data_IF_675284218960
#
_entry.id   IF_675284218960
#
_cell.length_a   1.000
_cell.length_b   1.000
_cell.length_c   1.000
_cell.angle_alpha   90.00
_cell.angle_beta   90.00
_cell.angle_gamma   90.00
#
_symmetry.space_group_name_H-M   'P 1'
#
loop_
_entity.id
_entity.type
_entity.pdbx_description
1 polymer ?
#
# COMPACT_ATOMS: atom_id res chain seq x y z
N UNK A 1 -13.47 66.10 67.24
CA UNK A 1 -12.45 67.31 67.71
C UNK A 1 -11.12 67.21 66.75
N UNK A 2 -10.79 67.68 66.14
CA UNK A 2 -9.67 67.30 65.33
C UNK A 2 -9.22 66.69 63.86
N UNK A 3 -9.40 67.38 62.49
CA UNK A 3 -9.01 67.63 61.37
C UNK A 3 -7.60 66.98 61.25
N UNK A 4 -7.24 65.95 60.11
CA UNK A 4 -6.29 66.79 59.02
C UNK A 4 -6.27 65.99 58.00
N UNK A 5 -6.62 66.36 56.77
CA UNK A 5 -6.70 66.43 55.16
C UNK A 5 -4.66 65.85 55.02
N UNK A 6 -4.43 64.65 54.05
CA UNK A 6 -3.74 64.72 53.10
C UNK A 6 -3.97 64.11 52.02
N UNK A 7 -4.22 64.84 50.80
CA UNK A 7 -3.28 64.84 49.92
C UNK A 7 -3.03 63.40 48.66
N UNK A 8 -3.47 63.77 47.98
CA UNK A 8 -3.10 62.37 46.42
C UNK A 8 -1.87 62.17 46.07
N UNK A 9 -1.98 61.32 45.92
CA UNK A 9 -0.92 60.56 45.23
C UNK A 9 -1.03 59.97 43.96
N UNK A 10 -1.30 60.09 42.71
CA UNK A 10 -0.98 59.29 41.15
C UNK A 10 0.15 58.81 41.42
N UNK A 11 0.12 57.21 41.13
CA UNK A 11 0.82 56.39 40.80
C UNK A 11 0.34 55.91 39.20
N UNK A 12 1.43 56.18 38.31
CA UNK A 12 0.73 55.74 37.19
C UNK A 12 1.41 54.15 37.06
N UNK A 13 0.76 52.98 36.84
CA UNK A 13 0.80 51.84 36.65
C UNK A 13 1.35 51.33 35.33
N UNK A 14 2.31 51.10 34.35
CA UNK A 14 3.18 50.76 33.04
C UNK A 14 2.47 49.52 33.30
N UNK A 15 1.39 48.95 32.68
CA UNK A 15 1.32 47.47 32.43
C UNK A 15 2.38 46.91 31.32
N UNK A 16 3.60 46.24 31.31
CA UNK A 16 4.31 45.68 30.47
C UNK A 16 3.76 44.59 30.38
N UNK A 17 2.81 44.63 28.83
CA UNK A 17 2.48 42.70 28.32
C UNK A 17 3.13 41.87 28.21
N UNK A 18 3.67 41.41 29.25
CA UNK A 18 4.35 39.70 28.17
C UNK A 18 3.22 39.31 27.21
N UNK A 19 4.09 38.98 25.83
CA UNK A 19 3.63 38.23 25.35
C UNK A 19 4.29 36.47 25.50
N UNK A 20 3.73 35.66 25.77
CA UNK A 20 4.24 34.35 25.80
C UNK A 20 3.81 34.19 24.25
N UNK A 21 4.41 33.85 23.19
CA UNK A 21 4.21 32.95 22.19
C UNK A 21 4.50 31.44 22.67
N UNK A 22 2.97 30.74 22.66
CA UNK A 22 3.16 29.18 22.97
C UNK A 22 3.52 28.86 21.54
N UNK A 23 4.85 28.36 21.31
CA UNK A 23 5.01 27.65 20.12
C UNK A 23 4.33 26.11 20.41
N UNK A 24 2.65 25.89 19.75
CA UNK A 24 2.41 24.58 20.04
C UNK A 24 2.70 23.89 18.95
N UNK A 25 3.76 23.22 18.92
CA UNK A 25 3.52 22.61 17.98
C UNK A 25 2.60 21.39 17.79
N UNK A 26 1.58 21.87 17.39
CA UNK A 26 0.54 20.80 16.67
C UNK A 26 0.84 20.13 15.42
N UNK A 27 1.25 19.26 15.27
CA UNK A 27 0.88 18.65 13.91
C UNK A 27 -0.31 18.69 13.21
N UNK A 28 -0.68 19.84 13.23
CA UNK A 28 -1.88 19.79 12.21
C UNK A 28 -1.45 18.88 10.82
N UNK A 29 -2.35 18.03 10.25
CA UNK A 29 -2.20 17.35 9.35
C UNK A 29 -3.18 18.99 8.51
N UNK A 30 -2.41 19.15 7.41
CA UNK A 30 -2.68 20.18 6.32
C UNK A 30 -4.12 19.78 5.70
N UNK A 31 -5.16 20.53 6.46
CA UNK A 31 -6.27 20.51 5.84
C UNK A 31 -6.24 21.83 4.84
N UNK A 32 -5.52 21.22 3.54
CA UNK A 32 -6.06 21.77 2.52
C UNK A 32 -7.45 22.15 1.97
N UNK A 33 -7.35 23.48 1.59
CA UNK A 33 -8.55 24.11 0.48
C UNK A 33 -8.69 22.94 -0.40
N UNK A 34 -8.13 22.31 -0.54
CA UNK A 34 -8.54 20.98 -2.19
C UNK A 34 -9.41 19.96 -1.45
N UNK A 35 -9.55 19.25 -3.04
CA UNK A 35 -10.17 17.85 -2.87
C UNK A 35 -9.91 17.07 -1.30
N UNK A 36 -10.69 15.85 -1.25
CA UNK A 36 -9.84 15.13 -0.38
C UNK A 36 -10.05 13.73 -0.63
N UNK A 37 -8.73 13.27 -0.89
CA UNK A 37 -8.68 11.88 -1.62
C UNK A 37 -8.53 10.83 -0.66
N UNK A 38 -9.77 9.85 -0.37
CA UNK A 38 -9.48 8.35 0.25
C UNK A 38 -8.54 7.12 -0.42
N UNK A 39 -7.67 7.02 -0.08
CA UNK A 39 -6.94 5.96 -0.72
C UNK A 39 -7.05 4.46 0.85
N UNK A 40 -7.76 3.21 -0.10
CA UNK A 40 -8.01 2.03 0.25
C UNK A 40 -6.69 1.56 1.84
N UNK A 41 -5.79 1.20 0.96
CA UNK A 41 -3.89 0.53 0.96
C UNK A 41 -3.17 1.79 0.69
N UNK A 42 -1.82 1.23 0.88
CA UNK A 42 -0.58 1.92 1.10
C UNK A 42 -0.07 2.40 -0.28
N UNK A 43 -0.26 1.41 -1.45
CA UNK A 43 0.45 1.50 -2.88
C UNK A 43 -0.64 2.47 -4.19
N UNK A 44 -2.13 2.52 -3.30
CA UNK A 44 -2.77 3.51 -3.62
C UNK A 44 -2.89 4.87 -3.37
N UNK A 45 -2.37 4.69 -2.15
CA UNK A 45 -2.42 5.92 -1.96
C UNK A 45 -0.58 6.88 -1.80
N UNK A 46 -0.16 5.89 -1.81
CA UNK A 46 1.30 6.63 -2.52
C UNK A 46 1.51 7.09 -3.79
N UNK A 47 0.21 6.56 -4.77
CA UNK A 47 0.51 7.01 -6.26
C UNK A 47 -0.94 8.37 -6.37
N UNK A 48 -1.62 8.13 -4.97
CA UNK A 48 -2.65 9.06 -5.11
C UNK A 48 -1.75 10.90 -4.52
N UNK A 49 -1.06 9.86 -3.45
CA UNK A 49 -0.37 11.93 -3.05
C UNK A 49 1.03 12.26 -3.98
N UNK A 50 1.41 11.35 -4.82
CA UNK A 50 2.39 11.53 -5.63
C UNK A 50 1.83 12.59 -6.93
N UNK A 51 0.58 11.68 -6.98
CA UNK A 51 -0.06 12.90 -8.13
C UNK A 51 -0.90 13.80 -7.69
N UNK A 52 -1.46 14.01 -6.64
CA UNK A 52 -2.21 14.99 -6.01
C UNK A 52 -0.96 16.43 -5.55
N UNK A 53 0.06 15.63 -5.26
CA UNK A 53 0.78 16.90 -4.41
C UNK A 53 0.55 17.53 -3.07
N UNK A 54 0.58 19.25 -3.73
CA UNK A 54 -0.03 20.01 -2.80
C UNK A 54 -1.50 20.59 -2.86
N UNK A 55 -1.56 20.12 -4.11
CA UNK A 55 -3.74 20.64 -4.52
C UNK A 55 -4.60 19.92 -3.94
N UNK A 56 -4.44 18.45 -3.64
CA UNK A 56 -5.34 17.56 -2.84
C UNK A 56 -5.04 17.17 -1.72
N UNK A 57 -5.65 16.78 -0.86
CA UNK A 57 -4.85 16.00 0.81
C UNK A 57 -5.61 14.75 0.23
N UNK A 58 -4.43 13.43 0.87
CA UNK A 58 -4.83 11.90 0.78
C UNK A 58 -4.76 11.52 1.90
N UNK A 59 -5.41 11.07 2.60
CA UNK A 59 -5.64 9.44 3.42
C UNK A 59 -5.58 8.41 3.15
N UNK A 60 -4.76 7.66 3.81
CA UNK A 60 -4.63 6.21 3.78
C UNK A 60 -5.64 5.57 4.68
N UNK A 61 -6.43 5.12 4.32
CA UNK A 61 -7.47 4.19 5.14
C UNK A 61 -6.83 2.68 6.11
N UNK A 62 -6.01 1.82 5.25
CA UNK A 62 -4.89 1.09 6.07
C UNK A 62 -3.57 1.67 6.88
N UNK A 63 -4.01 2.06 8.10
CA UNK A 63 -2.84 2.06 8.89
C UNK A 63 -1.55 1.35 8.52
N UNK A 64 -0.38 2.05 9.23
CA UNK A 64 1.02 1.10 9.33
C UNK A 64 0.72 0.35 10.15
N UNK A 65 1.43 -0.68 9.66
CA UNK A 65 0.99 -2.52 10.95
C UNK A 65 -0.08 -2.97 10.65
N UNK A 66 -1.07 -2.75 9.90
CA UNK A 66 -2.56 -3.28 9.70
C UNK A 66 -2.42 -3.97 8.76
N UNK A 67 -2.92 -5.37 8.48
CA UNK A 67 -2.81 -6.23 6.89
C UNK A 67 -4.28 -6.11 6.28
N UNK A 68 -3.62 -5.72 5.06
CA UNK A 68 -4.72 -5.09 4.47
C UNK A 68 -5.62 -5.78 4.13
N UNK A 69 -5.96 -7.02 3.58
CA UNK A 69 -6.79 -7.91 3.31
C UNK A 69 -7.89 -8.00 4.66
N UNK A 70 -7.91 -8.52 5.71
CA UNK A 70 -8.49 -8.02 6.91
C UNK A 70 -8.92 -6.74 7.50
N UNK A 71 -8.96 -5.71 6.68
CA UNK A 71 -9.25 -3.95 7.24
C UNK A 71 -10.60 -4.02 7.93
N UNK A 72 -10.55 -3.49 9.14
CA UNK A 72 -11.85 -3.55 10.00
C UNK A 72 -11.85 -1.60 9.82
N UNK A 73 -13.23 -1.13 9.06
CA UNK A 73 -13.02 0.25 9.19
C UNK A 73 -13.88 0.96 10.33
N UNK A 74 -12.94 1.36 11.31
CA UNK A 74 -13.81 2.27 12.57
C UNK A 74 -15.20 3.11 11.95
N UNK A 75 -16.48 3.74 12.47
CA UNK A 75 -17.49 4.77 12.62
C UNK A 75 -16.79 5.91 11.64
N UNK A 76 -15.45 6.06 12.17
CA UNK A 76 -15.07 7.23 12.23
C UNK A 76 -14.68 7.61 10.50
N UNK A 77 -14.30 5.98 9.86
CA UNK A 77 -13.39 6.24 8.33
C UNK A 77 -14.18 5.74 7.40
N UNK A 78 -15.90 5.00 8.08
CA UNK A 78 -17.03 5.56 7.53
C UNK A 78 -17.48 6.70 6.98
N UNK A 79 -17.82 7.49 8.17
CA UNK A 79 -18.07 8.82 7.70
C UNK A 79 -17.16 9.62 7.18
N UNK A 80 -15.80 9.37 6.82
CA UNK A 80 -14.85 9.43 5.87
C UNK A 80 -14.83 9.39 4.36
N UNK A 81 -15.23 7.79 4.45
CA UNK A 81 -15.71 7.31 2.98
C UNK A 81 -17.09 8.21 2.15
N UNK A 82 -18.10 8.10 3.25
CA UNK A 82 -19.30 9.23 2.76
C UNK A 82 -18.67 10.62 2.87
N UNK A 83 -17.86 11.14 2.68
CA UNK A 83 -17.66 12.93 3.11
C UNK A 83 -16.38 12.73 1.48
N UNK A 84 -15.64 11.86 1.31
CA UNK A 84 -14.33 12.34 0.33
C UNK A 84 -15.27 12.33 -1.07
N UNK A 85 -14.14 13.37 -1.72
CA UNK A 85 -14.35 13.81 -3.10
C UNK A 85 -13.80 13.14 -3.84
N UNK A 86 -13.03 12.23 -3.77
CA UNK A 86 -12.29 10.51 -4.42
C UNK A 86 -11.83 9.54 -3.43
N UNK A 87 -12.48 8.74 -3.78
CA UNK A 87 -12.18 7.56 -3.40
C UNK A 87 -11.48 6.33 -4.05
N UNK A 88 -9.99 6.21 -3.84
CA UNK A 88 -8.90 5.08 -4.76
C UNK A 88 -8.89 3.65 -4.10
N UNK A 89 -9.73 2.88 -4.91
CA UNK A 89 -9.94 1.27 -3.88
C UNK A 89 -9.37 0.09 -5.38
N UNK A 90 -9.41 -1.13 -4.74
CA UNK A 90 -9.53 -2.20 -5.59
C UNK A 90 -10.45 -2.97 -5.03
N UNK A 91 -12.02 -3.03 -6.06
CA UNK A 91 -12.89 -4.14 -5.44
C UNK A 91 -12.59 -5.76 -5.61
N UNK A 92 -13.30 -6.08 -4.42
CA UNK A 92 -12.64 -7.36 -3.55
C UNK A 92 -11.64 -7.87 -3.03
N UNK A 93 -10.61 -6.86 -2.39
CA UNK A 93 -9.76 -6.70 -2.16
C UNK A 93 -9.71 -6.58 -0.18
N UNK A 94 -11.03 -5.79 0.12
CA UNK A 94 -10.82 -4.94 1.17
C UNK A 94 -12.60 -5.08 1.31
N UNK A 95 -13.40 -5.92 2.11
CA UNK A 95 -14.33 -6.40 2.17
C UNK A 95 -14.88 -5.68 2.77
N UNK A 96 -14.37 -4.84 3.81
CA UNK A 96 -15.01 -3.81 4.73
C UNK A 96 -15.39 -2.63 3.82
N UNK A 97 -14.03 -2.28 2.74
CA UNK A 97 -13.95 -0.90 2.05
C UNK A 97 -14.83 -0.89 1.48
N UNK A 98 -15.14 -1.97 0.36
CA UNK A 98 -16.53 -2.65 -0.84
C UNK A 98 -17.64 -1.89 -0.26
N UNK A 99 -17.87 -2.60 1.05
CA UNK A 99 -19.39 -2.63 1.78
C UNK A 99 -19.30 -1.23 2.10
N UNK A 100 -18.69 -0.17 2.79
CA UNK A 100 -18.95 0.99 2.80
C UNK A 100 -19.04 2.03 1.57
N UNK A 101 -18.73 1.68 0.76
CA UNK A 101 -18.28 2.04 -0.69
C UNK A 101 -19.86 2.11 -1.18
N UNK A 102 -20.53 0.98 -1.28
CA UNK A 102 -21.85 0.87 -1.75
C UNK A 102 -22.82 0.98 -0.95
N UNK A 103 -22.33 1.61 0.48
CA UNK A 103 -23.47 1.96 1.34
C UNK A 103 -23.50 3.76 1.36
N UNK A 104 -22.20 4.31 0.96
CA UNK A 104 -21.99 5.90 1.18
C UNK A 104 -21.57 6.54 -0.36
N UNK A 105 -20.66 5.83 -0.81
CA UNK A 105 -20.27 6.80 -1.87
C UNK A 105 -20.83 6.90 -3.61
N UNK A 106 -21.66 7.62 -3.83
CA UNK A 106 -22.63 7.46 -5.09
C UNK A 106 -21.55 8.76 -6.24
N UNK A 107 -20.68 7.60 -6.85
CA UNK A 107 -20.13 8.00 -8.13
C UNK A 107 -18.64 8.82 -7.51
N UNK A 108 -18.46 8.54 -6.41
CA UNK A 108 -16.96 9.14 -5.85
C UNK A 108 -15.85 7.69 -6.25
N UNK A 109 -16.60 7.04 -5.93
CA UNK A 109 -15.13 5.80 -6.35
C UNK A 109 -14.61 5.41 -7.43
N UNK A 110 -13.41 5.13 -7.14
CA UNK A 110 -12.67 4.65 -8.80
C UNK A 110 -12.05 3.56 -7.73
N UNK A 111 -12.82 2.41 -8.52
CA UNK A 111 -11.71 1.16 -8.93
C UNK A 111 -10.78 0.94 -9.77
N UNK A 112 -9.45 0.87 -9.20
CA UNK A 112 -8.40 0.72 -9.89
C UNK A 112 -8.29 -0.46 -10.88
N UNK A 113 -9.28 -1.16 -11.10
CA UNK A 113 -9.37 -2.60 -11.60
C UNK A 113 -9.87 -2.45 -13.09
N UNK A 114 -10.72 -1.81 -13.25
CA UNK A 114 -11.72 -1.26 -14.42
C UNK A 114 -10.20 -0.64 -15.47
N UNK A 115 -9.32 -0.15 -15.09
CA UNK A 115 -8.53 0.18 -16.02
C UNK A 115 -6.97 -0.95 -16.24
N UNK A 116 -7.67 -2.20 -15.71
CA UNK A 116 -6.14 -2.93 -15.78
C UNK A 116 -6.72 -4.09 -16.30
N UNK A 117 -5.92 -5.31 -16.63
CA UNK A 117 -6.22 -6.52 -17.27
C UNK A 117 -5.63 -7.43 -16.16
N UNK A 118 -6.80 -8.19 -15.69
CA UNK A 118 -6.79 -9.20 -13.94
C UNK A 118 -6.13 -10.03 -15.21
N UNK A 119 -4.76 -10.88 -13.99
CA UNK A 119 -4.36 -12.01 -14.23
C UNK A 119 -5.28 -13.09 -13.52
N UNK A 120 -5.38 -14.35 -13.55
CA UNK A 120 -5.88 -15.46 -12.88
C UNK A 120 -5.46 -15.61 -11.86
N UNK A 121 -5.91 -15.61 -10.66
CA UNK A 121 -5.90 -15.66 -9.50
C UNK A 121 -4.80 -17.42 -8.98
N UNK A 122 -4.47 -17.55 -8.23
CA UNK A 122 -3.50 -19.12 -7.94
C UNK A 122 -4.79 -19.95 -7.34
N UNK A 123 -5.28 -20.94 -8.18
CA UNK A 123 -6.16 -21.74 -8.21
C UNK A 123 -5.94 -22.46 -6.54
N UNK A 124 -6.81 -21.79 -5.15
CA UNK A 124 -6.94 -22.97 -4.36
C UNK A 124 -7.79 -23.74 -4.54
N UNK A 125 -7.15 -25.50 -4.30
CA UNK A 125 -8.13 -26.47 -4.31
C UNK A 125 -9.12 -26.62 -2.93
N UNK A 126 -9.93 -25.22 -2.61
CA UNK A 126 -11.08 -25.09 -1.78
C UNK A 126 -12.11 -24.90 -2.55
N UNK A 127 -12.80 -25.91 -2.33
CA UNK A 127 -14.51 -26.06 -3.02
C UNK A 127 -15.20 -25.24 -1.92
N UNK A 128 -15.31 -24.37 -1.67
CA UNK A 128 -16.13 -23.71 -0.43
C UNK A 128 -16.47 -22.56 -1.05
N UNK A 129 -16.88 -22.56 -2.07
CA UNK A 129 -17.69 -21.25 -2.55
C UNK A 129 -18.85 -20.70 -1.84
N UNK A 130 -18.12 -19.51 -0.78
CA UNK A 130 -18.80 -18.65 -0.51
C UNK A 130 -19.61 -17.47 -1.39
N UNK A 131 -20.59 -17.15 -1.33
CA UNK A 131 -21.45 -16.27 -2.50
C UNK A 131 -21.68 -14.77 -1.64
N UNK A 132 -19.96 -14.66 -1.52
CA UNK A 132 -19.21 -13.26 -1.09
C UNK A 132 -18.96 -12.65 -2.70
N UNK A 133 -18.74 -11.55 -3.22
CA UNK A 133 -17.79 -10.49 -4.26
C UNK A 133 -16.87 -11.11 -4.52
N UNK A 134 -16.52 -11.95 -4.79
CA UNK A 134 -14.96 -12.62 -4.89
C UNK A 134 -14.21 -11.91 -5.90
N UNK A 135 -13.05 -11.27 -6.36
CA UNK A 135 -12.41 -10.73 -7.25
C UNK A 135 -12.07 -11.75 -7.99
N UNK A 136 -12.34 -11.68 -9.33
CA UNK A 136 -11.97 -12.58 -10.47
C UNK A 136 -10.75 -12.20 -10.96
N UNK A 137 -9.33 -12.71 -10.21
CA UNK A 137 -8.54 -12.28 -10.20
C UNK A 137 -7.73 -11.68 -9.39
N UNK A 138 -6.33 -12.10 -9.25
CA UNK A 138 -5.28 -11.88 -8.49
C UNK A 138 -5.06 -10.04 -8.02
N UNK A 139 -5.45 -9.62 -7.04
CA UNK A 139 -5.48 -8.14 -6.73
C UNK A 139 -4.13 -7.95 -6.17
N UNK A 140 -3.07 -8.51 -6.58
CA UNK A 140 -1.83 -7.51 -6.26
C UNK A 140 -1.02 -7.57 -7.69
N UNK A 141 -1.84 -6.25 -8.24
CA UNK A 141 -1.83 -5.46 -9.44
C UNK A 141 -0.44 -4.38 -9.64
N UNK A 142 -0.78 -3.88 -7.93
CA UNK A 142 0.35 -2.89 -7.98
C UNK A 142 2.08 -3.14 -7.62
N UNK A 143 2.20 -4.79 -7.72
CA UNK A 143 3.81 -5.44 -8.29
C UNK A 143 4.36 -5.51 -8.90
N UNK A 144 3.31 -4.98 -10.24
CA UNK A 144 3.69 -4.44 -11.59
C UNK A 144 3.65 -3.14 -11.81
N UNK A 145 5.05 -2.47 -12.00
CA UNK A 145 5.07 -1.27 -12.19
C UNK A 145 4.53 -0.12 -13.43
N UNK A 146 4.23 -1.08 -14.64
CA UNK A 146 3.33 -0.54 -15.43
C UNK A 146 1.96 -0.27 -14.94
N UNK A 147 1.74 -1.93 -13.90
CA UNK A 147 0.18 -0.97 -13.72
C UNK A 147 0.07 -0.43 -12.50
N UNK A 148 1.16 0.40 -12.02
CA UNK A 148 0.81 1.36 -11.26
C UNK A 148 0.87 2.61 -12.00
N UNK A 149 1.63 3.05 -13.15
CA UNK A 149 1.80 3.82 -13.81
C UNK A 149 0.25 4.08 -14.29
N UNK A 150 -0.48 3.00 -15.09
CA UNK A 150 -1.25 3.40 -15.33
C UNK A 150 -2.83 3.63 -14.21
N UNK A 151 -2.54 3.15 -12.97
CA UNK A 151 -3.37 3.22 -11.75
C UNK A 151 -3.02 5.69 -11.94
N UNK A 152 -1.33 5.84 -11.78
CA UNK A 152 -1.39 6.77 -11.77
C UNK A 152 -2.15 7.59 -12.80
N UNK A 153 -1.93 7.32 -13.89
CA UNK A 153 -2.52 8.30 -15.09
C UNK A 153 -4.11 8.21 -14.64
N UNK A 154 -4.93 7.41 -14.05
CA UNK A 154 -6.47 7.00 -14.26
C UNK A 154 -6.75 8.18 -12.75
N UNK A 155 -5.70 8.24 -11.90
CA UNK A 155 -5.96 9.10 -11.00
C UNK A 155 -5.87 10.83 -10.79
N UNK A 156 -5.05 10.56 -11.80
CA UNK A 156 -4.74 11.77 -12.38
C UNK A 156 -6.09 12.54 -13.74
N UNK A 157 -6.87 11.99 -14.10
CA UNK A 157 -7.61 11.54 -15.10
C UNK A 157 -9.02 12.53 -13.90
N UNK A 158 -8.96 11.18 -12.91
CA UNK A 158 -10.03 11.30 -11.72
C UNK A 158 -9.86 13.11 -11.12
N UNK A 159 -8.62 13.07 -10.48
CA UNK A 159 -8.09 14.82 -9.86
C UNK A 159 -8.71 15.59 -10.90
N UNK A 160 -8.19 16.14 -11.94
CA UNK A 160 -8.27 16.95 -13.39
C UNK A 160 -9.99 16.91 -13.45
N UNK A 161 -10.77 16.04 -13.68
CA UNK A 161 -12.40 16.01 -13.41
C UNK A 161 -12.88 16.99 -12.38
N UNK A 162 -12.53 16.51 -11.28
CA UNK A 162 -12.67 17.08 -10.13
C UNK A 162 -12.52 18.64 -9.73
N UNK A 163 -11.29 18.86 -10.58
CA UNK A 163 -10.44 20.40 -9.91
C UNK A 163 -9.32 20.84 -11.04
N UNK A 164 -10.68 20.97 -12.57
CA UNK A 164 -10.24 21.68 -13.61
C UNK A 164 -8.79 22.52 -13.73
N UNK A 165 -8.77 23.85 -12.89
CA UNK A 165 -8.06 24.62 -12.39
C UNK A 165 -6.45 24.01 -12.51
N UNK A 166 -6.55 22.83 -11.61
CA UNK A 166 -5.06 22.19 -11.24
C UNK A 166 -4.46 20.57 -12.10
N UNK A 167 -5.30 20.15 -13.33
CA UNK A 167 -5.64 19.29 -14.41
C UNK A 167 -4.25 19.05 -14.86
N UNK A 168 -3.73 20.46 -15.22
CA UNK A 168 -2.19 20.03 -15.95
C UNK A 168 -1.13 19.59 -14.72
N UNK A 169 -1.71 20.43 -13.32
CA UNK A 169 -0.61 19.76 -12.67
C UNK A 169 -0.26 18.39 -12.45
N UNK A 170 -1.83 18.23 -12.12
CA UNK A 170 -1.94 16.38 -12.03
C UNK A 170 -1.17 15.46 -12.86
N UNK A 171 -1.87 15.73 -14.38
CA UNK A 171 -1.15 14.87 -15.28
C UNK A 171 -0.07 15.37 -15.54
N UNK A 172 1.29 16.45 -15.23
CA UNK A 172 2.51 16.47 -15.36
C UNK A 172 3.19 15.53 -14.31
N UNK A 173 2.46 15.49 -12.93
CA UNK A 173 2.93 14.75 -11.27
C UNK A 173 2.95 13.16 -12.10
N UNK A 174 1.33 13.03 -12.66
CA UNK A 174 1.27 11.53 -13.24
C UNK A 174 2.45 10.83 -14.06
N UNK A 175 2.77 11.67 -14.89
CA UNK A 175 3.64 11.53 -15.99
C UNK A 175 5.45 11.35 -15.34
N UNK A 176 5.40 12.36 -14.50
CA UNK A 176 7.13 12.04 -13.49
C UNK A 176 6.69 10.85 -12.97
N UNK A 177 5.67 10.56 -12.42
CA UNK A 177 5.70 8.92 -11.59
C UNK A 177 6.29 8.11 -12.83
N UNK A 178 4.99 8.12 -14.03
CA UNK A 178 4.89 7.03 -14.40
C UNK A 178 6.69 6.66 -14.88
N UNK A 179 7.34 7.87 -15.04
CA UNK A 179 8.50 7.99 -16.20
C UNK A 179 9.67 7.45 -15.12
N UNK A 180 9.56 7.66 -13.36
CA UNK A 180 10.25 6.91 -12.59
C UNK A 180 9.68 5.18 -12.51
N UNK A 181 8.69 4.95 -12.91
CA UNK A 181 8.14 3.16 -12.66
C UNK A 181 8.54 2.69 -13.72
N UNK A 182 8.51 3.53 -15.21
CA UNK A 182 9.30 2.57 -16.37
C UNK A 182 10.45 2.33 -16.19
N UNK A 183 11.41 3.55 -15.65
CA UNK A 183 13.08 3.10 -15.53
C UNK A 183 13.11 1.89 -14.12
N UNK A 184 12.30 1.60 -13.15
CA UNK A 184 12.05 0.63 -12.46
C UNK A 184 11.71 -0.49 -12.94
N UNK A 185 11.06 -0.88 -13.62
CA UNK A 185 10.60 -1.55 -15.08
C UNK A 185 12.06 -2.19 -15.82
N UNK A 186 12.52 -1.82 -16.20
CA UNK A 186 13.93 -1.75 -16.98
C UNK A 186 14.88 -2.17 -15.90
N UNK A 187 14.69 -2.04 -14.38
CA UNK A 187 15.74 -2.03 -13.62
C UNK A 187 15.42 -4.13 -13.71
N UNK A 188 14.15 -4.05 -12.95
CA UNK A 188 13.31 -5.44 -13.08
C UNK A 188 13.96 -6.63 -14.33
N UNK A 189 13.36 -5.85 -15.33
CA UNK A 189 13.71 -6.69 -16.72
C UNK A 189 15.13 -6.82 -16.80
N UNK A 190 16.13 -6.08 -16.19
CA UNK A 190 17.67 -6.07 -17.26
C UNK A 190 18.36 -6.97 -15.72
N UNK A 191 17.89 -7.04 -14.45
CA UNK A 191 18.59 -7.78 -13.50
C UNK A 191 17.70 -8.94 -13.35
N UNK A 192 16.79 -9.60 -13.51
CA UNK A 192 15.95 -10.71 -13.52
C UNK A 192 15.92 -11.47 -15.17
N UNK A 193 16.62 -11.13 -16.22
CA UNK A 193 16.57 -11.46 -17.01
C UNK A 193 17.64 -12.60 -17.03
N UNK A 194 18.49 -13.04 -16.87
CA UNK A 194 19.49 -13.73 -16.43
C UNK A 194 19.98 -14.88 -15.16
N UNK A 195 18.79 -15.30 -14.75
CA UNK A 195 18.35 -16.25 -13.46
C UNK A 195 18.99 -17.80 -13.99
N UNK A 196 19.73 -18.36 -12.91
CA UNK A 196 19.63 -19.63 -12.41
C UNK A 196 18.23 -20.23 -12.49
N UNK A 197 17.74 -19.60 -11.68
CA UNK A 197 16.43 -20.27 -11.22
C UNK A 197 15.44 -19.42 -11.48
N UNK A 198 14.01 -19.72 -11.99
CA UNK A 198 13.33 -18.72 -12.51
C UNK A 198 11.99 -19.31 -11.49
N UNK A 199 12.01 -20.16 -10.66
CA UNK A 199 11.12 -20.12 -9.30
C UNK A 199 11.03 -19.88 -8.57
N UNK A 200 10.23 -19.31 -7.67
CA UNK A 200 10.16 -18.84 -6.14
C UNK A 200 9.35 -19.41 -5.45
N UNK A 201 9.53 -19.15 -4.43
CA UNK A 201 8.65 -19.46 -3.12
C UNK A 201 8.40 -18.54 -1.98
N UNK A 202 6.85 -17.79 -2.09
CA UNK A 202 6.30 -17.06 -1.19
C UNK A 202 5.42 -17.86 0.16
N UNK A 203 5.27 -16.84 1.34
CA UNK A 203 4.46 -17.30 2.03
C UNK A 203 2.94 -17.25 2.08
N UNK A 204 2.65 -16.27 0.64
CA UNK A 204 1.18 -16.26 0.14
C UNK A 204 1.38 -15.79 -1.20
N UNK A 205 0.40 -16.09 -2.01
CA UNK A 205 0.30 -15.85 -3.66
C UNK A 205 0.37 -14.12 -4.28
N UNK A 206 1.20 -13.30 -3.41
CA UNK A 206 1.51 -12.03 -4.06
C UNK A 206 1.46 -11.43 -5.37
N UNK A 207 2.65 -12.48 -5.94
CA UNK A 207 3.63 -12.14 -6.60
C UNK A 207 3.46 -12.32 -7.64
N UNK A 208 1.81 -12.98 -8.29
CA UNK A 208 1.64 -13.17 -9.61
C UNK A 208 1.84 -12.51 -10.82
N UNK A 209 1.72 -11.01 -10.56
CA UNK A 209 2.02 -9.90 -11.64
C UNK A 209 3.41 -10.00 -11.90
N UNK A 210 4.30 -9.51 -11.21
CA UNK A 210 5.76 -9.41 -10.55
C UNK A 210 6.08 -10.57 -11.50
N UNK A 211 5.67 -12.08 -11.48
CA UNK A 211 6.22 -13.01 -11.89
C UNK A 211 5.71 -12.98 -13.38
N UNK A 212 4.82 -12.65 -13.65
CA UNK A 212 3.92 -12.75 -15.07
C UNK A 212 4.86 -11.86 -15.96
N UNK A 213 4.98 -10.71 -15.30
CA UNK A 213 5.88 -9.54 -15.90
C UNK A 213 7.06 -9.77 -16.58
N UNK A 214 7.88 -10.47 -15.77
CA UNK A 214 9.33 -10.79 -15.62
C UNK A 214 9.69 -12.31 -15.80
N UNK A 215 8.77 -12.81 -16.31
CA UNK A 215 8.64 -14.49 -16.76
C UNK A 215 9.60 -15.34 -15.49
N UNK A 216 8.99 -14.95 -14.17
CA UNK A 216 9.34 -16.05 -12.95
C UNK A 216 8.01 -16.59 -12.74
N UNK A 217 8.57 -17.54 -12.15
CA UNK A 217 7.51 -18.48 -11.68
C UNK A 217 7.11 -18.68 -9.91
N UNK A 218 5.65 -18.09 -9.57
CA UNK A 218 5.59 -18.04 -7.94
C UNK A 218 4.81 -19.27 -7.78
N UNK A 219 5.11 -19.83 -6.46
CA UNK A 219 4.85 -20.93 -5.71
C UNK A 219 4.20 -20.38 -4.00
N UNK A 220 3.40 -20.01 -4.12
CA UNK A 220 2.79 -19.48 -2.98
C UNK A 220 2.59 -20.41 -1.89
N UNK A 221 2.87 -20.64 -0.56
CA UNK A 221 2.60 -21.90 0.52
C UNK A 221 1.19 -21.47 1.21
N UNK A 222 0.32 -19.87 1.31
CA UNK A 222 -0.74 -20.01 1.47
C UNK A 222 -1.12 -19.31 -0.30
N UNK A 223 -2.58 -19.68 -0.58
CA UNK A 223 -3.52 -18.59 -1.98
C UNK A 223 -3.24 -17.53 -1.67
N UNK A 224 -4.14 -16.69 -2.31
CA UNK A 224 -4.49 -15.34 -2.27
C UNK A 224 -4.35 -14.30 -0.78
N UNK A 225 -5.09 -15.08 -0.05
CA UNK A 225 -5.05 -14.78 1.50
C UNK A 225 -4.20 -15.06 2.44
N UNK A 226 -3.11 -14.70 2.86
CA UNK A 226 -2.11 -14.48 3.49
C UNK A 226 -2.81 -15.24 4.75
N UNK A 227 -3.66 -15.25 5.46
CA UNK A 227 -4.13 -16.23 6.83
C UNK A 227 -4.78 -17.06 6.97
N UNK A 228 -4.62 -18.09 5.32
CA UNK A 228 -5.31 -18.57 5.07
C UNK A 228 -4.19 -19.86 5.19
N UNK A 229 -4.58 -21.21 6.20
CA UNK A 229 -3.73 -22.11 6.79
C UNK A 229 -3.39 -22.75 5.39
N UNK A 230 -2.02 -23.38 5.17
CA UNK A 230 -2.02 -24.05 3.80
C UNK A 230 -2.34 -25.89 4.47
N UNK A 231 -2.74 -26.43 3.82
CA UNK A 231 -3.14 -27.60 3.79
C UNK A 231 -2.11 -28.29 4.16
N UNK A 232 -1.84 -29.79 4.75
CA UNK A 232 -0.57 -30.69 4.76
C UNK A 232 -0.14 -31.36 3.12
N UNK A 233 -1.41 -30.70 2.30
CA UNK A 233 -1.08 -31.66 0.53
C UNK A 233 -0.04 -30.41 0.41
N UNK A 234 -0.91 -29.49 0.37
CA UNK A 234 0.34 -27.91 -0.39
C UNK A 234 1.51 -28.06 -0.17
N UNK A 235 1.65 -28.22 1.65
CA UNK A 235 3.01 -28.54 2.34
C UNK A 235 4.23 -28.89 1.49
N UNK A 236 3.78 -30.29 1.54
CA UNK A 236 4.00 -31.93 0.58
C UNK A 236 4.58 -30.92 -0.79
N UNK A 237 3.64 -30.47 -1.43
CA UNK A 237 3.41 -30.15 -2.92
C UNK A 237 4.69 -28.71 -2.91
N UNK A 238 4.62 -27.78 -2.30
CA UNK A 238 5.47 -26.78 -1.95
C UNK A 238 6.82 -27.86 -1.81
N UNK A 239 7.25 -28.61 -0.95
CA UNK A 239 8.40 -29.16 -0.29
C UNK A 239 9.27 -29.45 -1.81
N UNK A 240 8.58 -30.17 -2.58
CA UNK A 240 8.44 -30.93 -4.13
C UNK A 240 9.18 -30.00 -4.67
N UNK A 241 7.98 -28.91 -5.11
CA UNK A 241 8.72 -28.19 -5.95
C UNK A 241 10.26 -27.20 -5.43
N UNK A 242 10.52 -27.23 -4.53
CA UNK A 242 11.43 -26.76 -3.49
C UNK A 242 12.83 -27.82 -4.21
N UNK A 243 12.41 -28.72 -3.56
CA UNK A 243 13.82 -30.47 -4.17
C UNK A 243 13.81 -29.80 -5.49
N UNK A 244 12.50 -30.28 -6.53
CA UNK A 244 12.84 -29.80 -8.09
C UNK A 244 13.72 -29.18 -8.53
N UNK A 245 12.88 -28.05 -8.10
CA UNK A 245 13.50 -26.44 -9.29
C UNK A 245 14.53 -25.71 -8.62
N UNK A 246 15.47 -27.01 -7.25
CA UNK A 246 16.78 -26.27 -6.59
C UNK A 246 16.34 -25.02 -5.97
N UNK A 247 15.20 -24.43 -5.43
CA UNK A 247 14.81 -23.52 -4.74
C UNK A 247 15.59 -23.07 -3.61
N UNK A 248 16.62 -22.18 -3.14
CA UNK A 248 17.52 -22.46 -2.12
C UNK A 248 17.04 -21.04 -1.04
N UNK A 249 15.89 -20.39 -1.41
CA UNK A 249 15.08 -19.44 -0.31
C UNK A 249 14.16 -19.78 -0.70
N UNK A 250 12.95 -19.63 0.47
CA UNK A 250 11.58 -19.49 1.04
C UNK A 250 11.52 -18.08 1.59
N UNK A 251 10.47 -17.20 0.74
CA UNK A 251 10.28 -15.97 1.01
C UNK A 251 9.47 -15.49 2.15
N UNK A 252 9.31 -14.85 2.98
CA UNK A 252 8.13 -14.10 3.96
C UNK A 252 7.72 -13.00 3.90
N UNK A 253 6.72 -12.12 4.40
CA UNK A 253 6.24 -10.94 4.39
C UNK A 253 6.27 -10.57 5.75
N UNK A 254 6.48 -9.14 5.82
CA UNK A 254 6.28 -7.81 7.31
C UNK A 254 5.38 -7.77 8.07
N UNK A 255 4.04 -7.86 7.56
CA UNK A 255 2.66 -7.80 8.18
C UNK A 255 2.01 -9.59 8.37
N UNK A 256 2.59 -10.30 8.14
CA UNK A 256 2.08 -11.33 8.86
C UNK A 256 3.27 -12.66 9.52
N UNK A 257 2.84 -13.40 10.04
CA UNK A 257 3.83 -14.33 10.95
C UNK A 257 4.62 -15.07 9.95
N UNK A 258 5.95 -14.81 9.99
CA UNK A 258 6.97 -16.02 8.84
C UNK A 258 6.45 -17.73 9.67
N UNK A 259 6.32 -17.92 10.44
CA UNK A 259 6.33 -19.32 11.18
C UNK A 259 6.17 -20.58 10.28
N UNK A 260 5.08 -20.07 9.55
CA UNK A 260 5.07 -21.29 8.27
C UNK A 260 5.87 -21.53 7.27
N UNK A 261 6.77 -20.32 6.84
CA UNK A 261 7.72 -20.28 5.67
C UNK A 261 9.44 -20.51 6.84
N UNK A 262 9.34 -20.40 7.58
CA UNK A 262 10.61 -20.67 8.77
C UNK A 262 10.28 -21.97 8.47
N UNK A 263 9.53 -22.43 9.14
CA UNK A 263 9.05 -24.07 9.09
C UNK A 263 9.36 -25.38 8.76
N UNK A 264 8.91 -24.73 6.99
CA UNK A 264 9.27 -25.38 6.09
C UNK A 264 10.93 -25.19 5.74
N UNK A 265 11.49 -23.88 5.83
CA UNK A 265 12.46 -23.88 4.95
C UNK A 265 13.80 -24.98 6.06
N UNK A 266 13.29 -24.74 7.12
CA UNK A 266 14.33 -25.34 8.50
C UNK A 266 14.39 -27.11 8.04
N UNK A 267 12.90 -27.46 7.51
CA UNK A 267 12.51 -29.06 8.12
C UNK A 267 13.12 -29.40 6.49
N UNK A 268 12.96 -28.57 5.20
CA UNK A 268 13.88 -28.88 3.72
C UNK A 268 15.37 -28.47 3.58
N UNK A 269 16.02 -27.22 4.97
CA UNK A 269 17.40 -26.96 4.98
C UNK A 269 17.73 -25.75 3.83
N UNK A 270 16.62 -24.98 3.32
CA UNK A 270 16.82 -23.97 2.46
C UNK A 270 17.10 -22.93 3.75
N UNK A 271 17.12 -21.19 3.29
CA UNK A 271 16.99 -20.11 3.86
C UNK A 271 15.66 -19.31 3.42
N UNK A 272 15.65 -18.47 4.40
CA UNK A 272 14.20 -17.39 4.48
C UNK A 272 15.07 -16.03 4.34
N UNK A 273 14.18 -15.61 2.84
CA UNK A 273 14.32 -13.88 3.06
C UNK A 273 13.33 -13.04 3.03
N UNK A 274 13.06 -12.00 3.03
CA UNK A 274 12.00 -10.98 3.05
C UNK A 274 11.84 -10.66 1.60
N UNK A 275 10.34 -10.88 0.99
CA UNK A 275 9.95 -10.57 -0.33
C UNK A 275 8.39 -9.60 0.41
N UNK A 276 8.34 -8.62 0.23
CA UNK A 276 7.22 -7.85 0.91
C UNK A 276 6.50 -7.34 -0.47
N UNK A 277 5.38 -7.69 -0.01
CA UNK A 277 4.34 -7.79 -1.17
C UNK A 277 3.53 -5.98 -1.28
N UNK A 278 4.16 -5.18 -0.14
CA UNK A 278 4.01 -3.90 -0.33
C UNK A 278 2.48 -2.93 0.10
N UNK A 279 2.01 -3.98 0.80
CA UNK A 279 0.75 -3.78 1.12
C UNK A 279 0.35 -2.69 2.24
N UNK A 280 1.52 -2.50 2.99
CA UNK A 280 1.42 -1.47 4.21
C UNK A 280 2.79 -1.18 4.26
N UNK A 281 3.18 -0.16 5.06
CA UNK A 281 4.32 0.15 5.87
C UNK A 281 4.09 -0.39 7.05
N UNK A 282 5.50 -0.89 8.25
CA UNK A 282 5.88 -1.32 9.05
C UNK A 282 6.38 -0.21 10.09
N UNK A 283 6.99 -0.36 11.45
CA UNK A 283 7.35 0.65 12.07
C UNK A 283 8.75 0.60 11.29
N UNK A 284 9.76 -0.79 10.86
CA UNK A 284 10.61 -1.01 10.68
C UNK A 284 11.08 -0.13 9.00
N UNK A 285 9.80 0.01 8.08
CA UNK A 285 9.72 0.67 7.13
C UNK A 285 9.08 1.98 6.97
N UNK A 286 8.61 2.67 8.22
CA UNK A 286 8.32 4.03 7.87
C UNK A 286 8.69 5.06 7.17
N UNK A 287 10.25 4.66 7.06
CA UNK A 287 11.18 5.89 6.15
C UNK A 287 11.29 5.45 4.94
N UNK A 288 10.64 3.95 4.57
CA UNK A 288 10.99 3.86 3.15
C UNK A 288 9.87 4.08 2.85
N UNK A 289 10.09 3.89 0.98
CA UNK A 289 8.89 4.32 -0.35
C UNK A 289 7.99 2.96 -0.94
N UNK A 290 7.57 3.28 -1.91
CA UNK A 290 7.41 2.00 -2.88
C UNK A 290 8.27 1.53 -3.23
N UNK A 291 9.32 3.09 -4.09
CA UNK A 291 10.33 2.24 -5.09
C UNK A 291 11.73 1.63 -3.96
N UNK A 292 11.86 2.07 -3.02
CA UNK A 292 12.79 1.55 -2.44
C UNK A 292 12.52 0.16 -1.51
N UNK A 293 11.10 0.12 -1.43
CA UNK A 293 10.86 -1.23 -1.20
C UNK A 293 10.64 -2.76 -1.98
N UNK A 294 10.26 -2.36 -3.74
CA UNK A 294 10.65 -2.83 -4.25
C UNK A 294 12.12 -2.54 -5.21
N UNK A 295 12.87 -1.89 -4.74
CA UNK A 295 14.27 -2.12 -5.07
C UNK A 295 14.86 -3.43 -4.20
N UNK A 296 14.09 -3.42 -2.77
CA UNK A 296 15.18 -4.05 -1.39
C UNK A 296 13.69 -5.93 -2.42
N UNK A 297 12.81 -5.96 -3.01
CA UNK A 297 12.43 -7.26 -3.30
C UNK A 297 12.71 -7.54 -4.93
N UNK A 298 14.03 -6.70 -5.33
CA UNK A 298 14.50 -7.16 -6.82
C UNK A 298 15.51 -7.29 -6.27
N UNK A 299 16.09 -6.98 -5.21
CA UNK A 299 17.92 -7.37 -4.89
C UNK A 299 17.57 -8.55 -4.15
N UNK A 300 16.48 -9.25 -3.18
CA UNK A 300 16.88 -10.49 -2.55
C UNK A 300 15.79 -11.08 -3.65
N UNK A 301 15.28 -11.10 -4.85
CA UNK A 301 14.91 -11.67 -5.97
C UNK A 301 16.10 -12.53 -6.58
N UNK A 302 17.34 -11.25 -7.03
CA UNK A 302 18.53 -11.73 -7.65
C UNK A 302 19.52 -12.68 -6.88
N UNK A 303 19.14 -12.30 -5.76
CA UNK A 303 20.00 -13.07 -4.82
C UNK A 303 19.65 -14.65 -4.87
N UNK A 304 18.47 -14.62 -4.42
CA UNK A 304 17.92 -16.11 -4.09
C UNK A 304 17.87 -16.83 -5.59
N UNK A 305 17.44 -16.23 -6.84
CA UNK A 305 16.85 -17.09 -8.11
C UNK A 305 18.68 -17.14 -9.01
N UNK A 306 19.64 -16.20 -8.44
CA UNK A 306 21.32 -16.76 -8.83
C UNK A 306 21.87 -15.91 -10.44
N UNK A 307 20.46 -14.58 -10.29
CA UNK A 307 20.26 -13.90 -11.31
C UNK A 307 21.84 -12.93 -11.72
N UNK A 308 22.84 -13.23 -12.66
CA UNK A 308 23.72 -12.64 -13.48
C UNK A 308 24.02 -10.92 -13.85
#
# INVERSE_FOLDING_TARGET
MKFTRRTAGFAAFAATGLFLAACGSDGSAASGDGPQVLAAFYPLAYAAERVAGPDAGVTNLTQPGVEAHDLELTGRQVGEVASADLIVYLEGFQPAVDAAIDQNADGTALNVTDTLTLIEGSEDESDDHTDEAELNGDPHVWLDPTNMALIAETIADRLAEAVPEHADAFHDRAQELKEELEALDEEYSSLLADCERRVFVTSHAAFGYLAHRYDLEMVGIAGIDPDAEPSPARLAEVQRVVQDEGVTTIFYERLVSPAVAEALADDIGVETAVLDPIEGLTDDTADEDYFSLMRANLDALEEANGCA
#
